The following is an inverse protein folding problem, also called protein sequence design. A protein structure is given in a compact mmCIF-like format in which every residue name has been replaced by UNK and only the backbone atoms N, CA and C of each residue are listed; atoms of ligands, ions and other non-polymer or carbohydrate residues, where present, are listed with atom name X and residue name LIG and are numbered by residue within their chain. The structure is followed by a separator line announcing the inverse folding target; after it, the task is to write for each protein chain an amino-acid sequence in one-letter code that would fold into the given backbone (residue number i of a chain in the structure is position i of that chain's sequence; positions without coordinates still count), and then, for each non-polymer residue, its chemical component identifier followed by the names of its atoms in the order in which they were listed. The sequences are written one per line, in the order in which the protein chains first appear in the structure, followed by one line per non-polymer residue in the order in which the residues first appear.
data_IF_185124383303
#
_entry.id   IF_185124383303
#
_cell.length_a   1.000
_cell.length_b   1.000
_cell.length_c   1.000
_cell.angle_alpha   90.00
_cell.angle_beta   90.00
_cell.angle_gamma   90.00
#
_symmetry.space_group_name_H-M   'P 1'
#
loop_
_entity.id
_entity.type
_entity.pdbx_description
1 polymer ?
#
# COMPACT_ATOMS: atom_id res chain seq x y z
N UNK A 1 -32.83 -21.64 -4.08
CA UNK A 1 -33.96 -20.56 -3.42
C UNK A 1 -32.97 -20.22 -2.71
N UNK A 2 -31.99 -19.50 -2.38
CA UNK A 2 -32.01 -17.98 -2.69
C UNK A 2 -30.85 -17.48 -2.65
N UNK A 3 -30.22 -16.20 -3.78
CA UNK A 3 -29.07 -15.87 -4.02
C UNK A 3 -29.80 -14.60 -3.31
N UNK A 4 -28.63 -14.09 -1.86
CA UNK A 4 -28.93 -12.59 -1.75
C UNK A 4 -27.12 -12.55 -1.89
N UNK A 5 -26.62 -10.74 -2.60
CA UNK A 5 -25.35 -10.38 -2.66
C UNK A 5 -25.56 -9.41 -1.39
N UNK A 6 -23.92 -9.09 -1.48
CA UNK A 6 -23.83 -7.96 -0.85
C UNK A 6 -24.21 -7.02 0.49
N UNK A 7 -23.09 -7.14 1.22
CA UNK A 7 -23.23 -5.50 1.95
C UNK A 7 -21.76 -5.59 2.91
N UNK A 8 -20.71 -4.88 2.86
CA UNK A 8 -20.17 -4.15 3.19
C UNK A 8 -19.94 -4.25 4.47
N UNK A 9 -18.44 -4.88 5.38
CA UNK A 9 -17.55 -4.79 6.57
C UNK A 9 -17.36 -3.51 6.57
N UNK A 10 -18.27 -2.44 7.33
CA UNK A 10 -17.67 -1.30 8.25
C UNK A 10 -17.09 -1.15 9.03
N UNK A 11 -15.66 -0.89 8.74
CA UNK A 11 -15.05 -0.61 10.12
C UNK A 11 -14.94 0.91 10.69
N UNK A 12 -15.36 0.98 11.73
CA UNK A 12 -15.47 2.16 12.82
C UNK A 12 -15.65 3.70 12.67
N UNK A 13 -17.14 3.25 13.11
CA UNK A 13 -17.47 4.71 14.14
C UNK A 13 -16.91 6.21 14.09
N UNK A 14 -17.64 7.29 13.56
CA UNK A 14 -17.59 8.59 13.66
C UNK A 14 -17.33 8.67 16.04
N UNK A 15 -16.51 9.74 15.77
CA UNK A 15 -16.92 10.77 17.07
C UNK A 15 -16.70 11.81 16.18
N UNK A 16 -17.71 12.70 16.55
CA UNK A 16 -18.00 13.88 16.71
C UNK A 16 -17.47 14.66 17.33
N UNK A 17 -16.54 15.36 16.82
CA UNK A 17 -15.91 16.68 17.97
C UNK A 17 -15.76 17.67 16.95
N UNK A 18 -16.32 18.73 17.40
CA UNK A 18 -16.29 20.32 16.44
C UNK A 18 -14.85 21.06 16.82
N UNK A 19 -13.79 21.20 16.17
CA UNK A 19 -12.73 22.24 16.10
C UNK A 19 -12.19 22.49 14.86
N UNK A 20 -12.73 23.67 14.79
CA UNK A 20 -12.09 24.48 13.54
C UNK A 20 -10.35 24.44 13.54
N UNK A 21 -10.04 23.20 13.27
CA UNK A 21 -8.94 23.88 13.25
C UNK A 21 -8.55 24.39 12.46
N UNK A 22 -7.43 25.45 11.91
CA UNK A 22 -7.49 26.30 11.09
C UNK A 22 -6.90 25.17 9.43
N UNK A 23 -7.69 25.36 8.63
CA UNK A 23 -7.42 24.85 6.99
C UNK A 23 -6.12 25.50 6.83
N UNK A 24 -4.85 25.74 7.21
CA UNK A 24 -3.51 25.48 6.44
C UNK A 24 -3.32 24.56 5.10
N UNK A 25 -4.44 25.14 4.27
CA UNK A 25 -4.96 24.00 2.74
C UNK A 25 -3.27 25.01 2.43
N UNK A 26 -2.01 24.47 2.45
CA UNK A 26 -1.51 23.94 1.43
C UNK A 26 -1.41 23.74 0.07
N UNK A 27 -2.10 24.35 -0.32
CA UNK A 27 -2.51 23.96 -2.13
C UNK A 27 -1.41 22.50 -2.47
N UNK A 28 -2.07 21.77 -2.17
CA UNK A 28 -1.38 20.15 -2.12
C UNK A 28 -1.58 20.28 -4.16
N UNK A 29 -0.71 20.37 -4.36
CA UNK A 29 -0.29 20.26 -6.46
C UNK A 29 -0.97 18.66 -6.02
N UNK A 30 -2.73 18.82 -7.23
CA UNK A 30 -2.80 17.05 -7.10
C UNK A 30 -1.92 16.95 -8.33
N UNK A 31 -0.90 16.05 -7.97
CA UNK A 31 -0.13 15.49 -8.79
C UNK A 31 -0.77 14.34 -9.45
N UNK A 32 -0.43 14.36 -11.16
CA UNK A 32 -1.16 13.85 -12.01
C UNK A 32 -1.33 12.14 -11.50
N UNK A 33 -2.53 11.77 -11.82
CA UNK A 33 -2.92 10.34 -11.62
C UNK A 33 -2.29 9.91 -12.75
N UNK A 34 -1.67 8.98 -12.17
CA UNK A 34 -0.95 7.39 -13.38
C UNK A 34 -1.65 6.53 -13.23
N UNK A 35 -1.97 6.49 -14.85
CA UNK A 35 -2.68 5.03 -15.70
C UNK A 35 -1.88 4.21 -15.32
N UNK A 36 -2.82 3.09 -14.93
CA UNK A 36 -2.02 1.57 -14.97
C UNK A 36 -3.05 1.08 -16.07
N UNK A 37 -2.12 0.15 -16.66
CA UNK A 37 -2.66 -1.08 -17.60
C UNK A 37 -4.05 -1.77 -17.57
N UNK A 38 -4.95 -2.05 -17.67
CA UNK A 38 -5.92 -2.98 -17.82
C UNK A 38 -5.77 -4.20 -17.36
N UNK A 39 -4.22 -4.95 -17.76
CA UNK A 39 -3.68 -6.03 -17.54
C UNK A 39 -3.52 -6.23 -16.44
N UNK A 40 -2.66 -5.08 -15.86
CA UNK A 40 -1.25 -5.13 -14.79
C UNK A 40 -2.73 -4.92 -13.73
N UNK A 41 -4.06 -4.33 -13.96
CA UNK A 41 -5.11 -4.00 -13.08
C UNK A 41 -5.77 -4.92 -12.50
N UNK A 42 -6.46 -6.10 -13.51
CA UNK A 42 -6.68 -7.52 -13.14
C UNK A 42 -5.95 -8.22 -12.78
N UNK A 43 -4.35 -8.37 -13.00
CA UNK A 43 -3.53 -9.85 -12.29
C UNK A 43 -3.37 -9.17 -10.78
N UNK A 44 -3.45 -7.30 -10.56
CA UNK A 44 -3.14 -7.32 -8.94
C UNK A 44 -4.46 -7.65 -8.60
N UNK A 45 -5.65 -7.58 -9.15
CA UNK A 45 -7.52 -7.67 -8.48
C UNK A 45 -7.29 -9.13 -8.28
N UNK A 46 -6.44 -9.81 -9.12
CA UNK A 46 -6.47 -11.26 -8.97
C UNK A 46 -5.77 -11.38 -7.52
N UNK A 47 -4.18 -11.45 -8.03
CA UNK A 47 -3.57 -11.67 -6.34
C UNK A 47 -4.28 -10.99 -5.30
N UNK A 48 -4.90 -9.61 -4.98
CA UNK A 48 -5.72 -9.02 -3.87
C UNK A 48 -6.63 -10.33 -3.15
N UNK A 49 -7.34 -10.79 -4.33
CA UNK A 49 -8.63 -11.96 -4.28
C UNK A 49 -8.12 -12.75 -3.55
N UNK A 50 -7.04 -13.23 -3.93
CA UNK A 50 -6.22 -14.62 -3.21
C UNK A 50 -5.64 -14.01 -1.75
N UNK A 51 -5.37 -13.16 -1.64
CA UNK A 51 -4.69 -12.80 -0.02
C UNK A 51 -5.63 -12.28 0.77
N UNK A 52 -7.25 -11.63 0.03
CA UNK A 52 -8.40 -11.92 1.14
C UNK A 52 -8.69 -12.81 1.40
N UNK A 53 -8.61 -14.12 0.74
CA UNK A 53 -9.24 -15.70 0.91
C UNK A 53 -8.19 -16.13 1.64
N UNK A 54 -6.92 -15.12 2.06
CA UNK A 54 -5.68 -15.66 2.78
C UNK A 54 -4.64 -16.83 2.52
N UNK A 55 -4.94 -17.16 1.26
CA UNK A 55 -4.40 -17.55 0.09
C UNK A 55 -3.02 -16.70 -0.35
N UNK A 56 -2.14 -16.43 0.63
CA UNK A 56 -0.87 -15.71 0.56
C UNK A 56 -0.05 -16.41 -0.47
N UNK A 57 0.50 -17.57 -0.33
CA UNK A 57 0.80 -18.28 -1.19
C UNK A 57 1.05 -17.76 -2.39
N UNK A 58 -0.40 -18.20 -2.64
CA UNK A 58 -0.95 -18.33 -4.60
C UNK A 58 -0.98 -16.72 -4.60
N UNK A 59 -1.60 -15.67 -3.90
CA UNK A 59 -1.29 -14.03 -4.09
C UNK A 59 -0.07 -13.48 -4.33
N UNK A 60 0.83 -14.19 -3.22
CA UNK A 60 2.54 -13.70 -3.61
C UNK A 60 2.83 -14.31 -4.61
N UNK A 61 2.74 -15.84 -5.00
CA UNK A 61 2.98 -16.35 -6.34
C UNK A 61 2.54 -15.36 -7.43
N UNK A 62 1.36 -14.69 -7.63
CA UNK A 62 0.87 -13.75 -8.79
C UNK A 62 1.89 -12.82 -8.50
N UNK A 63 2.18 -12.36 -7.62
CA UNK A 63 2.40 -10.75 -7.68
C UNK A 63 4.23 -11.23 -7.70
N UNK A 64 4.66 -11.70 -8.02
CA UNK A 64 6.08 -12.46 -8.26
C UNK A 64 6.30 -12.63 -9.20
N UNK A 65 5.22 -13.40 -10.49
CA UNK A 65 5.38 -13.31 -11.58
C UNK A 65 5.26 -12.08 -12.61
N UNK A 66 4.37 -11.18 -12.09
CA UNK A 66 4.24 -9.84 -12.37
C UNK A 66 4.98 -8.79 -12.03
N UNK A 67 6.04 -8.95 -11.04
CA UNK A 67 6.99 -8.19 -10.78
C UNK A 67 8.18 -8.56 -11.37
N UNK A 68 8.26 -9.74 -12.14
CA UNK A 68 9.42 -10.08 -13.29
C UNK A 68 9.33 -9.91 -14.48
N UNK A 69 7.84 -9.06 -15.23
CA UNK A 69 7.23 -8.70 -16.07
C UNK A 69 8.62 -7.19 -16.45
N UNK A 70 9.21 -7.01 -17.45
CA UNK A 70 10.49 -6.32 -17.93
C UNK A 70 9.51 -5.02 -18.20
N UNK A 71 8.21 -5.00 -18.84
CA UNK A 71 6.79 -3.88 -19.06
C UNK A 71 6.53 -3.35 -18.29
N UNK A 72 6.53 -3.92 -17.02
CA UNK A 72 6.03 -2.84 -16.16
C UNK A 72 6.59 -1.40 -16.03
N UNK A 73 5.68 -0.07 -15.89
CA UNK A 73 6.07 0.67 -15.73
C UNK A 73 6.66 1.11 -14.37
N UNK A 74 7.27 2.08 -13.64
CA UNK A 74 7.68 2.27 -12.43
C UNK A 74 6.74 2.29 -11.29
N UNK A 75 5.63 3.00 -11.88
CA UNK A 75 4.16 3.14 -11.04
C UNK A 75 3.87 1.53 -10.96
N UNK A 76 3.29 0.96 -11.55
CA UNK A 76 2.62 -0.28 -11.96
C UNK A 76 3.56 -1.55 -11.10
N UNK A 77 5.26 -1.11 -10.89
CA UNK A 77 5.79 -2.22 -10.31
C UNK A 77 5.46 -1.64 -8.57
N UNK A 78 5.89 -0.48 -7.97
CA UNK A 78 5.20 0.04 -7.33
C UNK A 78 4.39 -0.81 -6.62
N UNK A 79 3.25 -0.50 -7.21
CA UNK A 79 1.98 -0.86 -7.00
C UNK A 79 2.09 -2.68 -6.70
N UNK A 80 2.50 -3.37 -7.59
CA UNK A 80 2.81 -4.64 -7.58
C UNK A 80 3.65 -4.59 -5.80
N UNK A 81 4.20 -3.95 -5.47
CA UNK A 81 5.52 -4.04 -4.33
C UNK A 81 4.56 -3.77 -3.00
N UNK A 82 3.86 -2.55 -3.37
CA UNK A 82 2.73 -2.08 -2.38
C UNK A 82 1.79 -3.45 -1.77
N UNK A 83 1.31 -4.23 -3.03
CA UNK A 83 0.27 -4.98 -2.41
C UNK A 83 1.43 -6.22 -2.25
N UNK A 84 2.35 -7.04 -2.67
CA UNK A 84 3.06 -8.08 -1.30
C UNK A 84 3.64 -6.84 -0.27
N UNK A 85 3.94 -5.97 0.35
CA UNK A 85 4.37 -5.68 1.53
C UNK A 85 2.76 -5.69 2.50
N UNK A 86 1.35 -5.43 1.62
CA UNK A 86 0.34 -5.30 1.97
C UNK A 86 0.23 -7.07 2.56
N UNK A 87 -0.29 -7.92 2.02
CA UNK A 87 0.32 -9.34 1.85
C UNK A 87 1.04 -9.78 3.31
N UNK A 88 2.49 -9.33 2.93
CA UNK A 88 3.31 -9.72 4.11
C UNK A 88 2.71 -9.33 5.61
N UNK A 89 2.28 -7.46 5.65
CA UNK A 89 2.01 -7.43 7.01
C UNK A 89 0.33 -8.28 7.19
N UNK A 90 -0.49 -8.57 6.37
CA UNK A 90 -1.37 -9.74 6.90
C UNK A 90 -0.86 -10.76 7.74
N UNK A 91 0.09 -10.92 7.81
CA UNK A 91 0.77 -12.40 8.24
C UNK A 91 1.70 -11.83 8.83
N UNK A 92 1.90 -10.97 9.68
CA UNK A 92 2.41 -10.26 10.66
C UNK A 92 4.09 -9.75 10.17
N UNK A 93 4.34 -10.41 9.58
CA UNK A 93 5.36 -10.22 9.04
C UNK A 93 6.15 -9.31 8.20
N UNK A 94 6.83 -8.60 9.46
CA UNK A 94 6.84 -7.35 9.16
C UNK A 94 8.07 -6.77 8.42
N UNK A 95 9.28 -7.60 8.42
CA UNK A 95 10.22 -7.25 8.16
C UNK A 95 10.75 -7.26 6.36
N UNK A 96 9.51 -8.40 6.29
CA UNK A 96 9.20 -8.59 4.40
C UNK A 96 8.11 -7.55 3.95
N UNK A 97 7.32 -7.08 4.91
CA UNK A 97 6.41 -6.07 4.56
C UNK A 97 7.35 -4.81 4.46
N UNK A 98 8.10 -4.27 5.14
CA UNK A 98 8.95 -3.19 5.07
C UNK A 98 9.94 -3.35 3.90
N UNK A 99 10.61 -4.72 3.42
CA UNK A 99 11.44 -4.55 2.89
C UNK A 99 10.67 -4.88 0.93
N UNK A 100 9.28 -4.92 1.10
CA UNK A 100 8.66 -4.66 -0.17
C UNK A 100 8.25 -3.19 -0.42
N UNK A 101 7.90 -2.50 1.03
CA UNK A 101 7.80 -0.96 0.86
C UNK A 101 8.72 -0.49 0.37
N UNK A 102 10.43 -0.94 1.12
CA UNK A 102 11.47 -0.26 0.36
C UNK A 102 11.99 -0.07 -1.18
N UNK A 103 11.09 -1.16 -1.43
CA UNK A 103 11.15 -1.55 -3.26
C UNK A 103 10.15 -1.16 -3.95
N UNK A 104 9.31 -0.49 -3.25
CA UNK A 104 8.03 0.93 -3.53
C UNK A 104 9.26 1.56 -3.95
N UNK A 105 9.38 2.76 -2.65
CA UNK A 105 10.94 3.88 -2.33
C UNK A 105 11.68 3.67 -3.49
N UNK A 106 12.08 2.77 -4.24
CA UNK A 106 13.17 2.41 -4.88
C UNK A 106 12.37 2.73 -6.36
N UNK A 107 11.54 3.52 -6.63
CA UNK A 107 11.14 3.17 -8.16
C UNK A 107 11.34 4.63 -8.32
N UNK A 108 11.66 5.31 -9.49
CA UNK A 108 11.41 6.84 -10.52
C UNK A 108 10.10 7.11 -10.26
N UNK A 109 9.75 8.52 -10.27
CA UNK A 109 8.95 9.19 -10.26
C UNK A 109 7.33 8.80 -9.79
N UNK A 110 7.69 8.21 -8.37
CA UNK A 110 6.22 8.09 -7.93
C UNK A 110 5.63 9.10 -7.46
N UNK A 111 4.19 9.28 -7.65
CA UNK A 111 3.46 10.28 -7.31
C UNK A 111 3.29 10.40 -5.64
N UNK A 112 3.69 12.04 -4.88
CA UNK A 112 3.84 11.90 -3.99
C UNK A 112 2.91 11.45 -2.94
N UNK A 113 1.45 11.43 -3.89
CA UNK A 113 0.61 10.59 -1.87
C UNK A 113 1.26 8.97 -1.73
N UNK A 114 1.65 8.59 -2.70
CA UNK A 114 2.27 7.17 -2.73
C UNK A 114 3.65 7.10 -2.12
N UNK A 115 4.65 8.00 -2.22
CA UNK A 115 5.64 8.03 -1.49
C UNK A 115 5.33 8.72 -0.06
N UNK A 116 4.44 9.40 0.21
CA UNK A 116 4.09 9.77 1.78
C UNK A 116 2.93 8.41 2.47
N UNK A 117 2.26 7.90 1.63
CA UNK A 117 1.63 6.42 1.98
C UNK A 117 2.49 5.21 2.22
N UNK A 118 3.65 5.26 2.09
CA UNK A 118 4.46 4.24 1.82
C UNK A 118 5.50 4.05 3.25
N UNK A 119 5.91 5.95 3.29
CA UNK A 119 6.61 6.47 4.37
C UNK A 119 5.80 6.18 5.61
N UNK A 120 4.87 6.21 5.36
CA UNK A 120 4.05 6.61 6.93
C UNK A 120 3.36 4.91 7.33
N UNK A 121 3.50 3.79 6.64
CA UNK A 121 2.97 3.07 6.89
C UNK A 121 4.18 2.13 7.15
N UNK A 122 5.88 2.49 6.17
CA UNK A 122 7.29 1.81 6.97
C UNK A 122 7.62 2.18 8.50
N UNK A 123 7.05 3.27 8.29
CA UNK A 123 7.45 3.89 10.00
C UNK A 123 6.44 3.20 10.84
N UNK A 124 5.09 3.14 10.69
CA UNK A 124 4.00 2.44 11.40
C UNK A 124 4.26 0.64 11.66
N UNK A 125 5.13 -0.08 10.74
CA UNK A 125 5.90 -0.89 10.56
C UNK A 125 6.74 -1.47 11.50
N UNK A 126 7.54 -0.27 11.62
CA UNK A 126 9.56 -0.06 12.17
C UNK A 126 8.97 0.10 13.93
N UNK A 127 7.52 -0.19 14.58
CA UNK A 127 7.19 0.06 15.30
C UNK A 127 7.16 -1.34 16.60
N UNK A 128 6.60 -2.25 15.84
CA UNK A 128 6.16 -3.44 16.48
C UNK A 128 7.57 -4.24 16.36
N UNK A 129 8.57 -3.86 15.17
CA UNK A 129 10.18 -4.67 15.48
C UNK A 129 10.62 -3.74 16.41
N UNK A 130 10.31 -3.05 17.20
CA UNK A 130 11.63 -1.99 17.83
C UNK A 130 12.88 -1.30 17.27
N UNK A 131 12.04 -1.23 15.88
CA UNK A 131 13.23 -0.35 15.04
C UNK A 131 13.36 0.73 15.19
N UNK A 132 13.11 1.83 16.17
CA UNK A 132 12.48 3.16 16.48
C UNK A 132 13.32 4.25 15.94
N UNK A 133 15.28 3.95 15.83
CA UNK A 133 16.24 4.50 15.39
C UNK A 133 15.63 5.05 13.55
N UNK A 134 15.12 3.64 13.27
CA UNK A 134 14.65 3.77 11.12
C UNK A 134 13.64 4.61 11.40
N UNK A 135 12.71 3.94 12.60
CA UNK A 135 11.37 4.88 12.22
C UNK A 135 11.47 5.88 12.73
N UNK A 136 12.01 6.74 13.09
CA UNK A 136 12.45 8.22 13.68
C UNK A 136 13.15 8.93 12.03
N UNK A 137 13.81 8.41 11.04
CA UNK A 137 14.08 8.64 10.07
C UNK A 137 13.51 8.59 8.68
N UNK A 138 12.69 7.62 9.33
CA UNK A 138 11.06 7.55 8.15
C UNK A 138 10.60 8.56 8.71
N UNK A 139 9.63 9.35 9.64
CA UNK A 139 9.04 9.87 10.03
C UNK A 139 9.95 11.48 9.60
N UNK A 140 10.69 11.76 9.63
CA UNK A 140 11.87 13.12 9.08
C UNK A 140 11.56 12.80 7.73
N UNK A 141 11.77 11.92 7.03
CA UNK A 141 11.55 12.05 5.27
C UNK A 141 9.88 12.11 4.91
N UNK A 142 8.64 11.83 6.01
CA UNK A 142 8.05 12.38 6.15
C UNK A 142 6.94 13.95 6.00
N UNK A 143 7.75 13.99 6.97
CA UNK A 143 7.68 15.75 6.96
C UNK A 143 8.48 16.90 6.10
#
# INVERSE_FOLDING_TARGET
MTRIQATLLILIAAVLISDPVLAQQKERETKQTVAMSQSVFEDLTEAQTLIEAKDYTGGQGLLSKLAANEKLTPYERAQVHNLSGYSYYLQERFQDAIRAYERVMAQPELPEALQQSTLKTMAQLQFPIEDYPTALETIKRLM
#
